data_IF_213659913203
#
_entry.id   IF_213659913203
#
_cell.length_a   1.000
_cell.length_b   1.000
_cell.length_c   1.000
_cell.angle_alpha   90.00
_cell.angle_beta   90.00
_cell.angle_gamma   90.00
#
_symmetry.space_group_name_H-M   'P 1'
#
loop_
_entity.id
_entity.type
_entity.pdbx_description
1 polymer ?
#
# COMPACT_ATOMS: atom_id res chain seq x y z
N UNK A 1 11.32 -5.64 30.53
CA UNK A 1 9.92 -5.75 30.83
C UNK A 1 9.06 -4.70 30.38
N UNK A 2 8.11 -5.32 28.93
CA UNK A 2 7.56 -4.22 27.90
C UNK A 2 6.94 -4.55 28.19
N UNK A 3 5.88 -3.42 29.09
CA UNK A 3 4.51 -3.45 29.55
C UNK A 3 3.15 -3.90 28.84
N UNK A 4 2.11 -4.08 29.56
CA UNK A 4 0.97 -4.50 28.62
C UNK A 4 0.30 -3.29 27.72
N UNK A 5 0.55 -1.91 27.57
CA UNK A 5 0.65 -1.13 26.94
C UNK A 5 1.31 -1.26 25.70
N UNK A 6 2.84 -1.75 25.51
CA UNK A 6 3.72 -1.96 24.75
C UNK A 6 3.14 -3.19 23.84
N UNK A 7 3.02 -4.54 24.52
CA UNK A 7 2.39 -5.50 23.78
C UNK A 7 1.45 -5.35 22.96
N UNK A 8 -0.04 -4.59 23.40
CA UNK A 8 -0.80 -4.18 22.71
C UNK A 8 -0.86 -3.40 21.58
N UNK A 9 -0.08 -1.90 21.92
CA UNK A 9 0.73 -1.44 20.53
C UNK A 9 1.15 -1.92 19.61
N UNK A 10 2.33 -2.92 19.92
CA UNK A 10 2.95 -3.57 18.89
C UNK A 10 2.00 -4.46 17.98
N UNK A 11 1.65 -4.91 18.88
CA UNK A 11 -0.10 -6.02 17.69
C UNK A 11 -0.74 -4.72 16.83
N UNK A 12 -1.32 -3.66 17.32
CA UNK A 12 -1.59 -2.41 16.76
C UNK A 12 -1.05 -2.22 15.47
N UNK A 13 0.48 -2.59 15.78
CA UNK A 13 0.88 -2.26 14.20
C UNK A 13 1.19 -3.03 13.75
N UNK A 14 1.61 -3.89 13.97
CA UNK A 14 1.38 -5.15 13.40
C UNK A 14 0.28 -5.87 12.19
N UNK A 15 -0.93 -5.13 12.94
CA UNK A 15 -1.81 -4.83 12.54
C UNK A 15 -2.10 -4.62 11.09
N UNK A 16 -1.64 -3.22 11.19
CA UNK A 16 -1.54 -2.52 9.68
C UNK A 16 -0.41 -2.42 9.23
N UNK A 17 0.29 -3.33 9.17
CA UNK A 17 1.62 -4.14 8.66
C UNK A 17 0.99 -5.31 7.50
N UNK A 18 0.16 -6.16 8.59
CA UNK A 18 -0.61 -6.75 7.60
C UNK A 18 -1.64 -6.17 6.52
N UNK A 19 -2.33 -5.01 6.89
CA UNK A 19 -3.02 -4.34 5.59
C UNK A 19 -2.18 -3.71 4.83
N UNK A 20 -0.88 -3.13 5.17
CA UNK A 20 0.29 -3.03 4.05
C UNK A 20 0.46 -3.61 3.38
N UNK A 21 0.69 -4.59 3.36
CA UNK A 21 1.88 -5.76 2.75
C UNK A 21 0.66 -6.63 1.72
N UNK A 22 -0.41 -7.29 2.46
CA UNK A 22 -1.38 -8.19 2.22
C UNK A 22 -2.69 -7.16 1.34
N UNK A 23 -3.43 -6.33 1.75
CA UNK A 23 -4.72 -5.78 1.47
C UNK A 23 -4.43 -4.27 0.41
N UNK A 24 -3.32 -3.76 1.28
CA UNK A 24 -2.78 -2.50 -0.17
C UNK A 24 -2.55 -2.96 -1.38
N UNK A 25 -1.55 -4.18 -1.54
CA UNK A 25 -1.37 -3.89 -2.62
C UNK A 25 -2.02 -4.44 -3.55
N UNK A 26 -3.11 -5.38 -3.01
CA UNK A 26 -4.16 -5.74 -3.78
C UNK A 26 -4.98 -4.58 -4.23
N UNK A 27 -5.73 -3.71 -3.48
CA UNK A 27 -6.07 -2.89 -3.71
C UNK A 27 -5.75 -1.79 -4.96
N UNK A 28 -4.28 -1.18 -5.14
CA UNK A 28 -3.72 -0.26 -5.81
C UNK A 28 -3.29 -1.22 -7.53
N UNK A 29 -3.52 -2.85 -7.41
CA UNK A 29 -3.43 -3.65 -8.63
C UNK A 29 -5.07 -3.50 -9.11
N UNK A 30 -5.72 -3.81 -8.15
CA UNK A 30 -7.22 -3.81 -8.75
C UNK A 30 -7.92 -2.85 -8.90
N UNK A 31 -7.28 -1.52 -8.36
CA UNK A 31 -7.51 0.36 -9.22
C UNK A 31 -7.23 0.17 -10.90
N UNK A 32 -6.33 -0.51 -10.96
CA UNK A 32 -5.69 -0.22 -12.36
C UNK A 32 -5.84 -1.45 -13.13
N UNK A 33 -6.01 -2.90 -12.75
CA UNK A 33 -5.84 -3.56 -13.96
C UNK A 33 -6.86 -3.37 -15.01
N UNK A 34 -8.10 -2.61 -14.91
CA UNK A 34 -8.89 -2.94 -15.83
C UNK A 34 -8.55 -1.51 -17.04
N UNK A 35 -7.71 -0.25 -16.25
CA UNK A 35 -7.09 0.87 -17.28
C UNK A 35 -6.03 0.39 -17.95
N UNK A 36 -5.32 -0.60 -17.12
CA UNK A 36 -3.71 -1.15 -17.93
C UNK A 36 -3.60 -2.32 -17.28
N UNK A 37 -4.05 -3.43 -18.41
CA UNK A 37 -4.01 -4.57 -18.01
C UNK A 37 -2.01 -4.53 -17.90
N UNK A 38 -1.18 -6.00 -17.61
CA UNK A 38 -0.14 -6.14 -17.59
C UNK A 38 0.44 -6.00 -18.76
N UNK A 39 -0.24 -6.27 -19.90
CA UNK A 39 0.65 -6.72 -21.04
C UNK A 39 0.55 -5.52 -21.87
N UNK A 40 -0.03 -3.93 -21.22
CA UNK A 40 -0.14 -3.06 -21.91
C UNK A 40 0.69 -1.95 -20.62
N UNK A 41 1.39 -2.53 -19.63
CA UNK A 41 2.13 -2.31 -18.71
C UNK A 41 3.21 -2.65 -19.15
N UNK A 42 3.63 -4.00 -19.80
CA UNK A 42 4.85 -4.37 -19.90
C UNK A 42 5.34 -3.62 -21.45
N UNK A 43 4.43 -3.11 -21.95
CA UNK A 43 4.38 -2.21 -23.54
C UNK A 43 5.28 -1.25 -22.99
N UNK A 44 4.18 -0.46 -21.90
CA UNK A 44 4.43 1.01 -21.35
C UNK A 44 6.29 0.84 -21.13
N UNK A 45 6.29 -0.15 -20.25
CA UNK A 45 7.71 -0.15 -19.59
C UNK A 45 8.94 -0.33 -20.48
N UNK A 46 8.42 -1.16 -21.55
CA UNK A 46 9.65 -1.46 -23.15
C UNK A 46 10.09 -0.14 -23.67
N UNK A 47 8.47 0.76 -23.77
CA UNK A 47 8.68 2.34 -24.22
C UNK A 47 9.09 2.99 -23.53
N UNK A 48 9.17 3.08 -22.09
CA UNK A 48 10.23 3.97 -21.20
C UNK A 48 11.38 3.75 -21.33
N UNK A 49 11.87 2.26 -21.96
CA UNK A 49 13.15 2.17 -21.98
C UNK A 49 14.08 1.94 -20.26
N UNK A 50 15.49 2.29 -20.60
CA UNK A 50 16.29 1.65 -19.20
C UNK A 50 16.03 3.04 -18.28
N UNK A 51 16.00 4.36 -18.56
CA UNK A 51 15.49 5.34 -17.27
C UNK A 51 14.56 4.63 -16.54
N UNK A 52 13.73 4.61 -17.17
CA UNK A 52 12.74 3.63 -15.56
C UNK A 52 12.91 3.05 -15.36
N UNK A 53 13.73 1.59 -15.90
CA UNK A 53 14.08 0.66 -14.96
C UNK A 53 15.22 1.33 -13.81
N UNK A 54 15.99 1.94 -14.44
CA UNK A 54 17.26 2.35 -13.88
C UNK A 54 16.99 3.07 -12.50
N UNK A 55 15.46 3.41 -12.50
CA UNK A 55 15.23 4.07 -11.25
C UNK A 55 14.65 3.40 -10.28
N UNK A 56 14.46 2.32 -10.52
CA UNK A 56 14.15 0.74 -9.68
C UNK A 56 15.14 0.32 -9.18
N UNK A 57 15.06 -0.14 -7.36
CA UNK A 57 15.79 -1.35 -6.96
C UNK A 57 15.89 -2.32 -7.96
N UNK A 58 17.47 -3.15 -7.68
CA UNK A 58 17.05 -4.81 -8.65
C UNK A 58 16.01 -5.53 -8.43
N UNK A 59 15.60 -5.12 -6.65
CA UNK A 59 14.38 -6.59 -6.54
C UNK A 59 13.42 -6.28 -7.42
N UNK A 60 13.12 -4.57 -7.17
CA UNK A 60 12.15 -4.05 -7.92
C UNK A 60 12.18 -4.34 -9.66
N UNK A 61 13.09 -4.22 -10.38
CA UNK A 61 13.24 -3.98 -11.46
C UNK A 61 12.92 -6.05 -11.65
N UNK A 62 13.77 -7.08 -11.08
CA UNK A 62 13.08 -8.15 -11.17
C UNK A 62 11.92 -8.44 -11.29
N UNK A 63 11.36 -7.74 -10.25
CA UNK A 63 9.58 -8.03 -10.53
C UNK A 63 9.12 -7.17 -11.78
N UNK A 64 9.07 -6.55 -11.85
CA UNK A 64 8.99 -5.75 -12.80
C UNK A 64 8.87 -5.81 -14.47
N UNK A 65 10.08 -6.95 -14.62
CA UNK A 65 10.67 -7.66 -15.39
C UNK A 65 9.51 -8.96 -15.82
N UNK A 66 8.99 -9.12 -14.84
CA UNK A 66 7.90 -10.43 -15.06
C UNK A 66 6.19 -10.01 -15.09
N UNK A 67 6.12 -8.89 -15.14
CA UNK A 67 5.27 -7.97 -15.49
C UNK A 67 3.66 -8.99 -15.99
N UNK A 68 4.35 -9.49 -17.37
CA UNK A 68 3.46 -10.03 -18.15
C UNK A 68 3.91 -11.38 -17.85
N UNK A 69 4.05 -12.21 -17.04
CA UNK A 69 3.88 -13.30 -16.33
C UNK A 69 3.14 -13.44 -15.25
N UNK A 70 3.78 -13.00 -14.39
CA UNK A 70 3.17 -13.05 -12.79
C UNK A 70 2.42 -11.77 -12.60
N UNK A 71 1.91 -10.68 -13.29
CA UNK A 71 1.36 -9.66 -13.30
C UNK A 71 1.21 -8.71 -11.97
N UNK A 72 0.67 -8.22 -11.20
CA UNK A 72 1.01 -7.29 -10.11
C UNK A 72 1.23 -8.04 -9.23
N UNK A 73 0.98 -9.21 -9.09
CA UNK A 73 0.41 -10.17 -7.88
C UNK A 73 1.72 -10.07 -6.96
N UNK A 74 3.13 -9.96 -7.11
CA UNK A 74 4.49 -9.36 -6.75
C UNK A 74 4.99 -8.41 -6.32
N UNK A 75 3.92 -7.07 -7.00
CA UNK A 75 4.82 -5.90 -6.44
C UNK A 75 3.89 -5.32 -5.30
N UNK A 76 4.89 -4.94 -4.55
CA UNK A 76 4.69 -4.24 -2.77
C UNK A 76 3.81 -2.79 -3.65
N UNK A 77 3.36 -2.19 -2.48
CA UNK A 77 2.85 -0.64 -2.54
C UNK A 77 3.40 0.11 -3.26
N UNK A 78 4.73 0.18 -3.30
CA UNK A 78 5.63 1.24 -3.19
C UNK A 78 6.14 1.01 -4.50
N UNK A 79 6.17 0.08 -5.00
CA UNK A 79 6.73 -0.63 -6.17
C UNK A 79 5.32 -0.10 -7.76
N UNK A 80 3.74 -0.41 -6.76
CA UNK A 80 2.61 0.23 -7.34
C UNK A 80 2.61 1.71 -7.71
N UNK A 81 2.79 1.93 -6.54
CA UNK A 81 3.00 4.09 -6.71
C UNK A 81 3.95 4.24 -7.62
N UNK A 82 4.94 3.83 -7.21
CA UNK A 82 6.00 4.06 -8.78
C UNK A 82 5.50 4.01 -10.13
N UNK A 83 5.25 2.66 -10.34
CA UNK A 83 4.46 2.38 -11.36
C UNK A 83 3.16 3.42 -11.74
N UNK A 84 2.22 3.94 -10.97
CA UNK A 84 0.97 4.55 -11.11
C UNK A 84 1.40 5.72 -12.01
N UNK A 85 2.42 6.49 -10.63
CA UNK A 85 3.06 8.09 -11.03
C UNK A 85 3.58 8.06 -12.37
N UNK A 86 4.56 7.16 -12.31
CA UNK A 86 5.49 7.47 -13.64
C UNK A 86 4.55 6.65 -15.14
N UNK A 87 3.50 5.97 -15.15
CA UNK A 87 2.97 6.07 -16.11
C UNK A 87 1.57 6.60 -16.13
N UNK A 88 1.42 6.90 -15.34
CA UNK A 88 0.11 7.78 -15.26
C UNK A 88 -1.44 6.98 -15.38
N UNK A 89 -0.97 6.08 -14.52
CA UNK A 89 -2.30 4.73 -14.74
C UNK A 89 -3.81 5.17 -14.11
N UNK A 90 -3.73 6.57 -13.61
CA UNK A 90 -4.96 6.79 -12.49
C UNK A 90 -4.72 8.27 -13.23
N UNK A 91 -5.80 9.11 -13.07
CA UNK A 91 -6.30 10.14 -12.88
C UNK A 91 -5.15 11.08 -11.61
N UNK A 92 -4.76 11.98 -12.28
CA UNK A 92 -3.79 12.22 -12.02
C UNK A 92 -4.79 13.85 -10.50
N UNK A 93 -3.62 13.42 -9.30
CA UNK A 93 -4.54 13.78 -7.88
C UNK A 93 -4.67 15.30 -7.81
N UNK A 94 -5.65 15.65 -7.17
CA UNK A 94 -6.16 17.09 -7.24
C UNK A 94 -4.96 18.26 -6.63
N UNK A 95 -4.13 17.72 -5.47
CA UNK A 95 -3.39 18.77 -4.91
C UNK A 95 -1.50 18.48 -5.76
N UNK A 96 -1.60 17.33 -6.85
CA UNK A 96 -0.49 17.19 -7.24
C UNK A 96 0.39 15.93 -6.41
N UNK A 97 0.89 15.00 -6.90
CA UNK A 97 1.22 13.69 -6.19
C UNK A 97 2.32 14.75 -5.47
N UNK A 98 2.70 13.47 -4.15
CA UNK A 98 3.17 13.92 -3.60
C UNK A 98 2.72 14.84 -2.04
N UNK A 99 1.05 15.22 -2.43
CA UNK A 99 1.04 16.33 -1.46
C UNK A 99 -0.19 15.69 -0.80
N UNK A 100 -0.74 16.31 0.06
CA UNK A 100 -2.07 15.38 1.11
C UNK A 100 -2.98 16.01 0.28
N UNK A 101 -4.03 14.83 0.24
CA UNK A 101 -5.65 15.07 -0.59
C UNK A 101 -5.81 15.63 0.36
N UNK A 102 -7.16 16.28 -0.11
CA UNK A 102 -7.87 17.04 0.71
C UNK A 102 -9.16 16.04 1.06
N UNK A 103 -9.56 15.98 2.05
CA UNK A 103 -10.54 15.14 2.90
C UNK A 103 -11.97 14.78 1.75
N UNK A 104 -11.90 15.30 1.38
CA UNK A 104 -12.92 15.72 0.04
C UNK A 104 -12.99 15.11 -1.32
N UNK A 105 -11.79 14.77 -1.46
CA UNK A 105 -11.41 14.42 -2.54
C UNK A 105 -11.40 13.41 -2.95
N UNK A 106 -12.26 12.90 -4.24
CA UNK A 106 -13.07 11.22 -4.36
C UNK A 106 -12.27 10.69 -5.73
N UNK A 107 -11.47 11.54 -6.56
CA UNK A 107 -10.61 10.99 -7.55
C UNK A 107 -9.75 9.73 -6.93
N UNK A 108 -9.19 8.85 -8.12
CA UNK A 108 -8.57 8.15 -7.78
C UNK A 108 -6.83 8.06 -7.14
N UNK A 109 -6.33 9.52 -8.20
CA UNK A 109 -5.32 9.94 -7.85
C UNK A 109 -5.07 10.40 -6.26
N UNK A 110 -5.94 11.09 -5.46
CA UNK A 110 -6.49 11.60 -4.57
C UNK A 110 -6.42 10.16 -3.38
N UNK A 111 -7.11 8.76 -3.85
CA UNK A 111 -6.94 7.88 -3.05
C UNK A 111 -5.43 7.04 -3.11
N UNK A 112 -4.81 7.10 -4.21
CA UNK A 112 -3.62 6.57 -4.61
C UNK A 112 -2.47 7.70 -3.37
N UNK A 113 -2.67 8.98 -3.06
CA UNK A 113 -1.59 9.49 -2.45
C UNK A 113 -2.44 9.40 -0.80
N UNK A 114 -3.24 9.72 -0.60
CA UNK A 114 -3.70 8.75 0.85
C UNK A 114 -3.71 7.47 0.92
N UNK A 115 -3.35 6.49 0.55
CA UNK A 115 -2.81 5.21 0.65
C UNK A 115 -0.75 5.83 1.34
N UNK A 116 -0.67 6.16 0.41
CA UNK A 116 1.00 6.88 0.55
C UNK A 116 0.90 7.44 1.61
N UNK A 117 0.47 8.58 1.95
CA UNK A 117 0.78 8.78 3.55
C UNK A 117 -0.11 7.99 4.63
N UNK A 118 -0.99 6.95 4.32
CA UNK A 118 -0.93 6.46 5.72
C UNK A 118 0.18 5.20 5.58
N UNK A 119 0.35 4.83 4.32
CA UNK A 119 1.64 3.73 4.44
C UNK A 119 2.36 4.67 5.12
N UNK A 120 3.43 5.90 4.92
CA UNK A 120 4.42 6.59 5.38
C UNK A 120 3.54 6.94 6.52
N UNK A 121 2.64 7.32 7.12
CA UNK A 121 2.47 7.33 9.11
C UNK A 121 2.84 6.20 9.47
N UNK A 122 2.63 4.97 8.86
CA UNK A 122 3.67 3.68 9.61
C UNK A 122 5.21 3.77 9.35
N UNK A 123 5.25 3.40 8.14
CA UNK A 123 6.94 3.31 7.78
C UNK A 123 7.79 4.48 8.20
N UNK A 124 7.24 5.28 8.64
CA UNK A 124 8.64 6.22 9.30
C UNK A 124 8.29 6.77 11.01
N UNK A 125 7.79 5.80 11.37
CA UNK A 125 7.40 5.73 12.70
C UNK A 125 9.09 5.79 13.46
N UNK A 126 9.49 6.15 14.52
CA UNK A 126 10.33 5.88 15.03
C UNK A 126 10.06 4.52 16.34
N UNK A 127 8.90 4.22 16.34
CA UNK A 127 8.29 3.58 17.59
C UNK A 127 7.82 2.30 17.35
N UNK A 128 8.21 0.98 17.67
CA UNK A 128 7.36 -0.46 17.31
C UNK A 128 6.02 -0.52 18.31
N UNK A 129 5.31 0.48 18.78
CA UNK A 129 4.33 0.57 19.04
C UNK A 129 3.49 1.46 18.80
N UNK A 130 1.74 1.04 18.47
CA UNK A 130 0.81 1.95 17.83
C UNK A 130 -0.21 2.20 18.93
N UNK A 131 -0.43 3.66 19.12
CA UNK A 131 -1.09 4.36 19.80
C UNK A 131 -2.44 4.06 19.59
N UNK A 132 -3.74 3.77 20.72
CA UNK A 132 -4.71 3.15 19.79
C UNK A 132 -5.75 4.51 18.56
N UNK A 133 -5.49 5.77 19.29
CA UNK A 133 -5.76 7.12 18.01
C UNK A 133 -4.65 6.56 16.94
N UNK A 134 -4.04 6.38 16.77
CA UNK A 134 -3.37 6.14 15.27
C UNK A 134 -3.83 5.26 14.68
N UNK A 135 -3.92 4.08 15.49
CA UNK A 135 -4.23 2.65 14.93
C UNK A 135 -5.76 2.86 14.39
N UNK A 136 -6.64 3.63 15.03
CA UNK A 136 -8.10 4.11 14.63
C UNK A 136 -7.89 5.08 13.55
N UNK A 137 -6.98 5.74 13.60
CA UNK A 137 -7.09 6.88 12.33
C UNK A 137 -6.30 6.46 10.65
N UNK A 138 -5.70 5.36 11.17
CA UNK A 138 -5.03 4.53 9.88
C UNK A 138 -5.98 3.51 9.32
N UNK A 139 -6.81 3.02 10.50
CA UNK A 139 -7.97 2.06 9.52
C UNK A 139 -8.80 2.87 9.32
N UNK A 140 -9.24 4.04 9.61
CA UNK A 140 -10.37 4.71 8.72
C UNK A 140 -10.25 5.35 7.67
N UNK A 141 -9.11 5.44 7.87
CA UNK A 141 -8.40 6.10 6.51
C UNK A 141 -8.30 5.48 5.34
N UNK A 142 -7.96 3.84 5.83
CA UNK A 142 -7.97 2.56 4.56
C UNK A 142 -9.45 2.39 4.61
N UNK A 143 -9.66 1.86 5.45
CA UNK A 143 -11.72 2.15 4.91
C UNK A 143 -12.52 2.94 4.11
N UNK A 144 -12.26 4.00 4.25
CA UNK A 144 -12.72 5.21 3.40
C UNK A 144 -12.13 5.17 1.97
N UNK A 145 -10.48 4.57 2.00
CA UNK A 145 -10.25 4.57 0.13
C UNK A 145 -10.99 3.10 -0.51
N UNK A 146 -11.23 2.35 0.83
CA UNK A 146 -11.62 1.07 0.08
C UNK A 146 -12.81 1.09 0.00
N UNK A 147 -13.98 1.50 0.35
CA UNK A 147 -15.02 1.70 -0.11
C UNK A 147 -15.21 3.08 -1.35
N UNK A 148 -14.60 3.47 -1.69
CA UNK A 148 -14.40 4.77 -2.96
C UNK A 148 -13.84 3.38 -3.47
N UNK A 149 -12.80 2.21 -3.49
CA UNK A 149 -12.46 1.68 -4.56
C UNK A 149 -13.22 0.87 -5.07
N UNK A 150 -14.28 0.02 -3.44
CA UNK A 150 -15.58 -1.00 -3.84
C UNK A 150 -16.83 -0.22 -5.01
N UNK A 151 -16.73 1.26 -4.93
CA UNK A 151 -17.58 1.93 -5.01
C UNK A 151 -17.32 2.04 -7.16
N UNK A 152 -15.63 2.61 -6.90
CA UNK A 152 -15.28 2.76 -8.57
C UNK A 152 -15.42 1.34 -9.16
N UNK A 153 -15.20 0.34 -8.23
CA UNK A 153 -15.19 -1.25 -9.36
C UNK A 153 -16.65 -1.98 -9.23
N UNK A 154 -17.60 -1.06 -8.94
CA UNK A 154 -19.21 -1.50 -8.90
C UNK A 154 -18.88 -3.13 -7.90
N UNK A 155 -18.50 -3.38 -6.96
CA UNK A 155 -18.26 -4.66 -6.77
C UNK A 155 -19.40 -4.30 -5.62
N UNK A 156 -20.25 -5.94 -5.42
CA UNK A 156 -21.27 -5.84 -4.81
C UNK A 156 -21.01 -6.33 -3.35
N UNK A 157 -19.71 -6.36 -3.12
CA UNK A 157 -19.36 -7.19 -1.78
C UNK A 157 -17.74 -5.75 -1.18
N UNK A 158 -18.39 -5.88 -0.39
CA UNK A 158 -17.62 -4.94 0.86
C UNK A 158 -16.28 -5.70 0.80
N UNK A 159 -15.41 -6.26 0.19
CA UNK A 159 -14.78 -7.62 -0.07
C UNK A 159 -13.07 -6.61 0.99
N UNK A 160 -12.73 -5.95 0.27
CA UNK A 160 -11.58 -4.88 1.29
C UNK A 160 -12.19 -4.65 2.78
N UNK A 161 -13.29 -4.09 2.91
CA UNK A 161 -14.01 -3.85 4.30
C UNK A 161 -14.12 -4.73 5.30
N UNK A 162 -14.25 -6.13 4.71
CA UNK A 162 -14.81 -6.95 5.59
C UNK A 162 -13.24 -7.61 5.73
N UNK A 163 -12.41 -7.47 4.96
CA UNK A 163 -10.91 -7.84 5.05
C UNK A 163 -10.17 -7.10 6.55
N UNK A 164 -10.38 -5.81 6.15
CA UNK A 164 -9.84 -4.89 7.56
C UNK A 164 -10.73 -4.65 8.43
N UNK A 165 -11.78 -5.07 8.70
CA UNK A 165 -12.42 -5.28 10.18
C UNK A 165 -11.95 -6.53 10.35
N UNK A 166 -11.55 -8.18 9.75
CA UNK A 166 -11.13 -8.91 10.29
C UNK A 166 -10.01 -9.08 11.02
N UNK A 167 -8.52 -8.02 10.18
CA UNK A 167 -7.42 -8.23 10.59
C UNK A 167 -7.70 -7.23 12.08
N UNK A 168 -8.47 -6.13 12.16
CA UNK A 168 -8.70 -5.32 13.15
C UNK A 168 -8.72 -6.01 14.33
N UNK A 169 -9.86 -7.21 14.13
CA UNK A 169 -10.59 -8.03 15.26
C UNK A 169 -9.42 -9.07 15.36
N UNK A 170 -8.68 -9.49 14.96
CA UNK A 170 -7.16 -10.67 15.00
C UNK A 170 -6.54 -9.86 15.70
N UNK A 171 -5.85 -10.67 16.90
CA UNK A 171 -3.92 -10.66 17.14
C UNK A 171 -3.10 -11.19 16.11
N UNK A 172 -2.50 -10.63 15.83
CA UNK A 172 -1.46 -11.23 15.04
C UNK A 172 -0.21 -12.41 15.10
N UNK A 173 -0.31 -13.39 15.00
CA UNK A 173 0.22 -14.30 15.85
C UNK A 173 1.89 -14.48 15.42
N UNK A 174 2.37 -15.18 16.06
CA UNK A 174 3.80 -14.69 16.29
C UNK A 174 4.89 -15.23 14.98
N UNK A 175 4.45 -15.94 14.03
CA UNK A 175 4.77 -16.45 12.84
C UNK A 175 4.64 -14.88 12.07
N UNK A 176 3.44 -14.69 11.95
CA UNK A 176 3.05 -12.97 10.85
C UNK A 176 3.68 -12.13 11.81
N UNK A 177 4.01 -11.98 12.35
CA UNK A 177 4.37 -10.28 13.29
C UNK A 177 6.01 -10.61 13.63
N UNK A 178 6.55 -11.76 13.20
CA UNK A 178 7.88 -11.57 13.00
C UNK A 178 8.49 -11.74 11.50
N UNK A 179 7.04 -12.48 10.69
CA UNK A 179 7.88 -11.70 8.88
C UNK A 179 7.30 -10.23 9.01
N UNK A 180 6.13 -9.62 9.61
CA UNK A 180 5.98 -8.17 9.19
C UNK A 180 6.91 -7.50 10.02
N UNK A 181 7.21 -7.57 11.22
CA UNK A 181 8.44 -7.17 11.77
C UNK A 181 9.61 -7.01 11.07
N UNK A 182 10.44 -7.63 10.69
CA UNK A 182 11.33 -7.89 9.67
C UNK A 182 11.31 -7.22 8.28
N UNK A 183 10.21 -7.44 7.47
CA UNK A 183 10.17 -6.31 6.25
C UNK A 183 9.78 -4.98 6.69
N UNK A 184 9.37 -4.42 7.84
CA UNK A 184 8.92 -3.44 8.76
C UNK A 184 10.19 -2.78 8.96
N UNK A 185 11.32 -3.57 9.78
CA UNK A 185 12.70 -3.12 9.92
C UNK A 185 13.45 -3.00 8.55
N UNK A 186 13.31 -3.52 7.85
CA UNK A 186 14.01 -3.88 6.23
C UNK A 186 13.62 -2.57 5.42
N UNK A 187 12.73 -1.70 5.69
CA UNK A 187 11.88 -0.41 4.75
C UNK A 187 12.69 0.79 5.13
N UNK A 188 12.76 0.30 7.15
CA UNK A 188 13.30 1.69 7.81
C UNK A 188 14.79 1.86 7.71
N UNK A 189 15.65 0.69 7.23
CA UNK A 189 16.72 0.57 6.85
C UNK A 189 17.13 1.00 5.84
N UNK A 190 16.22 0.75 4.78
CA UNK A 190 16.25 1.65 3.14
C UNK A 190 16.14 3.14 3.22
N UNK A 191 15.61 3.45 4.08
CA UNK A 191 14.71 5.25 4.80
C UNK A 191 16.39 6.09 5.24
N UNK A 192 16.89 5.26 6.12
CA UNK A 192 17.91 5.94 6.31
C UNK A 192 19.00 6.13 5.32
N UNK A 193 19.35 7.56 5.12
CA UNK A 193 19.68 8.12 4.15
C UNK A 193 19.47 9.30 3.63
#
# INVERSE_FOLDING_TARGET
>A
MATINDAEGFNRLMQSCTVLFDIHPSMLSDMIINTCPPIILDEKIQNAGINFMNSLYTAEQTVVRRIRTEGYSKMDGSLLYKLIRHFELVTMPSEGWSKAPKPHALNQGDDVERFRYLQNSVFHRTQFAMTPTESKRFFEGFRQCAELLDRYLQRPTKVFTDEFTKVQSTTVNDAASRIYHYKFEETHQMTGN
#
